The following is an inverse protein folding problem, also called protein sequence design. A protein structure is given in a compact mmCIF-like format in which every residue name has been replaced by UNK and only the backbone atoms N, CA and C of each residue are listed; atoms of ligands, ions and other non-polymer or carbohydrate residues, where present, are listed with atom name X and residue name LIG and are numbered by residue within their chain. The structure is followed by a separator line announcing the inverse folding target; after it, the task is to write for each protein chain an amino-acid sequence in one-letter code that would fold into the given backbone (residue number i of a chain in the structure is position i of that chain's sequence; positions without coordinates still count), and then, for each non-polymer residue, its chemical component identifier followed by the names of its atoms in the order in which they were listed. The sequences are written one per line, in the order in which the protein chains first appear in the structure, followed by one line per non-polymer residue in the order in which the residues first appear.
data_IF_112343743787
#
_entry.id   IF_112343743787
#
_cell.length_a   1.000
_cell.length_b   1.000
_cell.length_c   1.000
_cell.angle_alpha   90.00
_cell.angle_beta   90.00
_cell.angle_gamma   90.00
#
_symmetry.space_group_name_H-M   'P 1'
#
loop_
_entity.id
_entity.type
_entity.pdbx_description
1 polymer ?
#
# COMPACT_ATOMS: atom_id res chain seq x y z
N UNK A 1 10.94 -4.49 -5.53
CA UNK A 1 9.78 -4.49 -4.33
C UNK A 1 10.23 -5.17 -3.53
N UNK A 2 10.57 -4.54 -2.05
CA UNK A 2 10.65 -5.40 -0.52
C UNK A 2 8.86 -5.94 0.00
N UNK A 3 9.50 -6.84 0.32
CA UNK A 3 8.65 -8.02 0.60
C UNK A 3 7.56 -7.09 1.99
N UNK A 4 8.33 -6.35 2.53
CA UNK A 4 7.90 -5.62 3.88
C UNK A 4 7.75 -4.04 3.55
N UNK A 5 6.33 -3.55 3.38
CA UNK A 5 6.24 -2.07 3.45
C UNK A 5 5.86 -1.76 4.56
N UNK A 6 5.74 -0.86 4.85
CA UNK A 6 4.41 0.44 6.16
C UNK A 6 3.76 1.18 5.02
N UNK A 7 2.15 1.09 4.94
CA UNK A 7 1.39 2.20 4.82
C UNK A 7 1.04 3.20 5.19
N UNK A 8 1.68 4.61 4.98
CA UNK A 8 1.59 5.65 5.86
C UNK A 8 0.57 5.98 5.49
N UNK A 9 0.09 7.15 7.05
CA UNK A 9 -1.30 8.18 6.73
C UNK A 9 -0.53 9.41 5.95
N UNK A 10 -1.29 10.32 5.60
CA UNK A 10 -1.47 11.62 4.83
C UNK A 10 -1.28 12.24 6.22
N UNK A 11 -0.38 13.39 6.44
CA UNK A 11 -0.74 14.26 7.28
C UNK A 11 -1.70 15.70 7.26
N UNK A 12 -2.34 15.75 8.20
CA UNK A 12 -3.01 16.78 7.78
C UNK A 12 -3.18 17.81 8.91
N UNK A 13 -3.31 19.35 8.52
CA UNK A 13 -3.22 20.01 9.98
C UNK A 13 -4.54 19.79 10.68
N UNK A 14 -4.75 20.30 12.01
CA UNK A 14 -6.08 20.46 12.33
C UNK A 14 -7.32 21.25 11.69
N UNK A 15 -7.29 22.15 10.49
CA UNK A 15 -8.03 22.33 9.81
C UNK A 15 -8.24 21.26 8.26
N UNK A 16 -7.81 20.23 8.54
CA UNK A 16 -8.18 19.46 7.35
C UNK A 16 -7.07 19.58 6.33
N UNK A 17 -6.55 20.66 6.23
CA UNK A 17 -5.59 20.97 4.87
C UNK A 17 -4.22 19.94 4.94
N UNK A 18 -3.31 19.78 3.83
CA UNK A 18 -2.53 18.88 3.44
C UNK A 18 -1.29 19.52 4.18
N UNK A 19 -1.00 18.55 5.30
CA UNK A 19 0.73 19.26 5.53
C UNK A 19 1.99 17.90 4.85
N UNK A 20 2.19 18.27 3.73
CA UNK A 20 3.27 17.51 3.11
C UNK A 20 4.61 17.67 3.93
N UNK A 21 4.49 18.79 4.74
CA UNK A 21 6.13 18.44 5.30
C UNK A 21 6.26 17.48 6.62
N UNK A 22 4.86 16.78 6.62
CA UNK A 22 4.64 16.03 8.09
C UNK A 22 5.19 14.34 7.41
N UNK A 23 5.23 14.37 6.09
CA UNK A 23 5.93 12.84 5.79
C UNK A 23 7.32 12.50 6.22
N UNK A 24 8.11 13.68 6.19
CA UNK A 24 9.67 13.76 6.45
C UNK A 24 9.86 13.08 8.17
N UNK A 25 9.31 13.57 9.11
CA UNK A 25 9.67 12.96 9.95
C UNK A 25 8.75 11.71 10.50
N UNK A 26 7.44 11.58 9.96
CA UNK A 26 7.03 10.18 9.71
C UNK A 26 8.32 9.16 9.09
N UNK A 27 8.79 9.33 7.60
CA UNK A 27 9.36 8.36 7.27
C UNK A 27 10.92 8.24 8.26
N UNK A 28 11.31 9.38 8.72
CA UNK A 28 12.92 8.93 9.30
C UNK A 28 12.26 8.45 10.61
N UNK A 29 11.12 8.82 11.03
CA UNK A 29 10.60 7.63 12.64
C UNK A 29 11.18 6.35 12.09
N UNK A 30 10.46 5.63 10.71
CA UNK A 30 9.96 4.42 10.26
C UNK A 30 11.51 4.18 9.83
N UNK A 31 12.42 4.55 9.32
CA UNK A 31 13.64 4.62 9.14
C UNK A 31 14.84 3.85 9.86
N UNK A 32 14.60 4.89 10.65
CA UNK A 32 15.31 4.63 12.17
C UNK A 32 14.72 3.47 13.18
N UNK A 33 13.83 2.71 12.71
CA UNK A 33 13.20 1.77 13.36
C UNK A 33 13.38 0.50 12.07
N UNK A 34 14.04 0.57 11.21
CA UNK A 34 14.27 -0.29 10.15
C UNK A 34 13.18 -0.68 9.13
N UNK A 35 12.31 0.32 8.79
CA UNK A 35 11.12 0.41 7.53
C UNK A 35 12.48 0.62 6.59
N UNK A 36 12.49 -0.19 5.37
CA UNK A 36 12.91 0.01 3.82
C UNK A 36 12.17 0.47 3.04
N UNK A 37 10.75 0.37 3.03
CA UNK A 37 9.95 0.85 2.14
C UNK A 37 8.53 1.18 2.80
N UNK A 38 8.00 2.04 1.78
CA UNK A 38 7.10 2.81 2.75
C UNK A 38 5.59 2.73 1.13
N UNK A 39 4.10 2.78 1.51
CA UNK A 39 3.17 3.03 0.46
C UNK A 39 2.43 4.70 0.70
N UNK A 40 2.84 5.44 0.22
CA UNK A 40 2.28 6.49 0.17
C UNK A 40 0.82 7.07 -0.50
N UNK A 41 -0.01 7.72 -0.35
CA UNK A 41 -1.09 7.98 -0.86
C UNK A 41 -1.91 6.63 -0.97
N UNK A 42 -1.97 5.62 0.28
CA UNK A 42 -3.07 4.31 -0.35
C UNK A 42 -3.94 4.81 0.74
N UNK A 43 -4.84 3.27 0.95
CA UNK A 43 -5.83 3.69 2.36
C UNK A 43 -5.38 4.35 3.32
N UNK A 44 -4.81 3.59 3.68
CA UNK A 44 -4.34 4.41 5.14
C UNK A 44 -3.81 5.83 4.62
N UNK A 45 -3.37 6.12 3.38
CA UNK A 45 -2.96 7.87 3.20
C UNK A 45 -4.19 8.63 3.06
N UNK A 46 -5.44 8.08 3.38
CA UNK A 46 -6.50 8.60 2.93
C UNK A 46 -6.97 9.18 1.75
N UNK A 47 -6.14 8.43 0.41
CA UNK A 47 -6.45 9.17 -0.97
C UNK A 47 -7.85 9.39 -1.23
N UNK A 48 -8.78 8.67 -0.60
CA UNK A 48 -10.07 8.88 -1.15
C UNK A 48 -10.49 10.26 -0.61
N UNK A 49 -9.80 10.79 0.26
CA UNK A 49 -10.64 12.58 1.04
C UNK A 49 -9.63 13.36 0.46
N UNK A 50 -8.44 13.07 -1.00
CA UNK A 50 -7.54 13.96 -1.47
C UNK A 50 -8.67 14.16 -2.44
N UNK A 51 -8.51 15.85 -3.26
CA UNK A 51 -8.28 15.75 -4.66
C UNK A 51 -6.60 15.67 -5.53
N UNK A 52 -7.22 15.51 -6.55
CA UNK A 52 -6.08 14.40 -7.23
C UNK A 52 -4.71 15.68 -7.29
N UNK A 53 -4.92 17.31 -6.98
CA UNK A 53 -4.18 18.23 -7.01
C UNK A 53 -3.36 18.27 -5.57
N UNK A 54 -4.33 17.93 -4.99
CA UNK A 54 -3.44 17.54 -3.06
C UNK A 54 -2.30 16.07 -3.57
N UNK A 55 -2.61 15.25 -4.40
CA UNK A 55 -2.22 13.88 -4.57
C UNK A 55 -0.75 14.19 -5.40
N UNK A 56 -1.05 15.29 -6.57
CA UNK A 56 -0.36 15.70 -7.12
C UNK A 56 1.15 16.70 -6.42
N UNK A 57 0.34 17.72 -5.60
CA UNK A 57 1.19 18.09 -4.55
C UNK A 57 2.50 17.60 -3.67
N UNK A 58 1.45 16.37 -3.10
CA UNK A 58 2.11 15.12 -2.78
C UNK A 58 4.07 14.72 -3.76
N UNK A 59 3.54 14.44 -4.76
CA UNK A 59 4.39 14.22 -5.57
C UNK A 59 5.45 14.96 -5.97
N UNK A 60 5.20 16.23 -5.90
CA UNK A 60 6.08 17.21 -6.17
C UNK A 60 7.08 17.58 -5.03
N UNK A 61 6.44 17.92 -3.65
CA UNK A 61 7.29 17.56 -2.77
C UNK A 61 7.93 16.48 -2.16
N UNK A 62 7.73 15.29 -2.58
CA UNK A 62 9.24 14.24 -2.82
C UNK A 62 9.81 14.46 -3.79
N UNK A 63 9.31 14.96 -4.41
CA UNK A 63 10.65 15.57 -5.64
C UNK A 63 11.19 16.56 -5.40
N UNK A 64 11.29 17.07 -4.45
CA UNK A 64 12.05 18.32 -3.95
C UNK A 64 13.34 17.83 -2.84
N UNK A 65 12.68 16.67 -2.28
CA UNK A 65 13.30 15.91 -0.86
C UNK A 65 14.25 15.17 -1.07
N UNK A 66 15.24 14.87 -0.32
CA UNK A 66 16.14 13.50 -0.46
C UNK A 66 15.10 12.68 0.61
N UNK A 67 14.87 11.38 -0.10
CA UNK A 67 14.36 10.05 0.93
C UNK A 67 15.21 9.06 0.31
N UNK A 68 16.38 9.21 0.18
CA UNK A 68 18.10 8.11 0.04
C UNK A 68 17.05 6.84 1.05
N UNK A 69 17.74 5.57 0.25
CA UNK A 69 17.80 4.49 1.22
C UNK A 69 16.74 3.97 1.64
N UNK A 70 15.15 4.39 1.20
CA UNK A 70 14.22 3.47 0.98
C UNK A 70 13.18 3.56 0.07
N UNK A 71 12.47 2.77 -0.14
CA UNK A 71 11.56 2.22 -1.53
C UNK A 71 10.42 3.57 -0.94
N UNK A 72 10.23 3.98 -2.13
CA UNK A 72 9.04 4.64 -2.27
C UNK A 72 7.78 4.16 -3.12
N UNK A 73 6.48 3.54 -2.58
CA UNK A 73 5.51 3.10 -3.58
C UNK A 73 4.24 4.59 -3.51
N UNK A 74 4.13 4.81 -4.68
CA UNK A 74 2.32 5.68 -4.36
C UNK A 74 1.13 4.72 -5.00
N UNK A 75 0.28 4.66 -3.86
CA UNK A 75 -0.72 4.56 -4.07
C UNK A 75 -1.08 5.26 -5.47
N UNK A 76 -2.01 4.45 -6.40
CA UNK A 76 -3.22 5.11 -7.74
C UNK A 76 -3.71 4.63 -7.58
N UNK A 77 -5.14 4.75 -6.89
CA UNK A 77 -6.78 4.86 -7.46
C UNK A 77 -7.44 5.83 -7.24
N UNK A 78 -8.29 5.38 -8.03
CA UNK A 78 -9.21 7.03 -8.43
C UNK A 78 -10.64 6.37 -9.09
N UNK A 79 -11.64 7.02 -9.40
CA UNK A 79 -12.93 6.77 -10.03
C UNK A 79 -13.46 7.00 -11.14
N UNK A 80 -12.11 7.88 -11.92
CA UNK A 80 -12.33 8.43 -13.46
C UNK A 80 -10.48 7.96 -13.90
N UNK A 81 -10.91 7.26 -14.84
CA UNK A 81 -9.41 6.83 -15.36
C UNK A 81 -8.49 7.92 -15.61
N UNK A 82 -8.92 9.12 -16.41
CA UNK A 82 -8.17 9.87 -16.58
C UNK A 82 -7.61 11.04 -15.47
N UNK A 83 -8.33 10.87 -13.98
CA UNK A 83 -7.39 11.25 -12.97
C UNK A 83 -5.90 9.92 -12.67
N UNK A 84 -6.74 8.63 -12.85
CA UNK A 84 -5.49 7.65 -12.77
C UNK A 84 -4.39 8.29 -13.87
N UNK A 85 -4.73 8.26 -14.78
CA UNK A 85 -3.56 8.59 -15.75
C UNK A 85 -2.31 9.93 -15.44
N UNK A 86 -3.44 10.87 -15.21
CA UNK A 86 -2.65 12.11 -14.69
C UNK A 86 -1.57 11.83 -13.44
N UNK A 87 -2.09 11.21 -12.49
CA UNK A 87 -1.00 10.86 -11.49
C UNK A 87 0.05 9.54 -12.14
N UNK A 88 -0.48 8.29 -12.91
CA UNK A 88 0.87 7.45 -13.55
C UNK A 88 1.15 8.70 -14.35
N UNK A 89 1.08 9.50 -15.02
CA UNK A 89 2.16 10.30 -15.95
C UNK A 89 3.04 11.31 -14.97
N UNK A 90 2.77 11.97 -13.87
CA UNK A 90 3.49 12.72 -13.33
C UNK A 90 4.37 12.05 -12.15
N UNK A 91 3.99 10.53 -11.74
CA UNK A 91 4.86 9.46 -11.07
C UNK A 91 6.03 9.26 -12.37
N UNK A 92 5.70 9.34 -13.10
CA UNK A 92 7.12 8.64 -14.41
C UNK A 92 8.23 9.26 -13.88
N UNK A 93 8.45 10.76 -13.92
CA UNK A 93 9.43 11.34 -13.63
C UNK A 93 9.73 11.48 -12.52
N UNK A 94 9.05 10.88 -11.76
CA UNK A 94 9.20 11.29 -9.90
C UNK A 94 10.46 10.54 -9.18
N UNK A 95 10.87 10.69 -8.51
CA UNK A 95 11.34 9.86 -7.13
C UNK A 95 10.78 8.47 -6.43
N UNK A 96 9.44 8.58 -6.67
CA UNK A 96 9.07 7.25 -6.67
C UNK A 96 9.67 5.89 -7.06
N UNK A 97 9.91 5.02 -6.54
CA UNK A 97 10.41 3.57 -7.33
C UNK A 97 9.13 2.35 -7.72
N UNK A 98 8.12 2.24 -7.20
CA UNK A 98 6.92 2.04 -7.96
C UNK A 98 5.72 2.28 -7.84
N UNK A 99 4.51 1.76 -8.22
CA UNK A 99 3.02 1.96 -7.67
C UNK A 99 2.53 1.02 -7.53
N UNK A 100 1.22 1.06 -6.37
CA UNK A 100 0.27 0.79 -5.88
C UNK A 100 -1.14 0.82 -6.73
N UNK A 101 -1.25 -0.08 -7.73
CA UNK A 101 -2.63 0.15 -8.71
C UNK A 101 -3.71 -0.39 -8.02
N UNK A 102 -4.55 0.13 -7.57
CA UNK A 102 -6.10 -0.27 -7.44
C UNK A 102 -6.91 0.10 -8.22
N UNK A 103 -7.70 -1.19 -8.24
CA UNK A 103 -8.82 -0.86 -9.06
C UNK A 103 -10.14 0.12 -8.80
N UNK A 104 -10.63 1.11 -9.86
CA UNK A 104 -11.76 1.89 -9.06
C UNK A 104 -13.18 1.32 -8.34
N UNK A 105 -13.05 2.16 -6.96
CA UNK A 105 -13.91 1.99 -6.00
C UNK A 105 -15.08 2.38 -6.91
N UNK A 106 -16.80 1.62 -5.91
CA UNK A 106 -17.83 1.95 -6.33
C UNK A 106 -18.71 1.59 -7.89
N UNK A 107 -17.50 1.63 -8.81
CA UNK A 107 -17.85 0.91 -9.87
C UNK A 107 -17.51 -0.23 -10.73
N UNK A 108 -18.42 -1.34 -10.79
CA UNK A 108 -17.98 -2.77 -10.45
C UNK A 108 -17.53 -2.58 -12.38
N UNK A 109 -16.43 -3.02 -12.46
CA UNK A 109 -15.87 -3.22 -14.06
C UNK A 109 -16.35 -4.89 -14.34
N UNK A 110 -16.79 -4.93 -15.91
CA UNK A 110 -15.84 -6.36 -15.90
C UNK A 110 -14.37 -6.52 -15.83
N UNK A 111 -14.45 -7.88 -16.39
CA UNK A 111 -13.19 -8.60 -16.15
C UNK A 111 -12.38 -8.09 -17.52
N UNK A 112 -12.80 -8.38 -18.43
CA UNK A 112 -11.93 -7.38 -19.67
C UNK A 112 -12.16 -5.74 -19.58
N UNK A 113 -12.80 -4.79 -18.78
CA UNK A 113 -12.56 -3.62 -18.81
C UNK A 113 -11.60 -3.56 -17.38
N UNK A 114 -11.62 -3.97 -16.47
CA UNK A 114 -10.38 -3.82 -15.50
C UNK A 114 -9.20 -4.51 -16.11
N UNK A 115 -9.38 -5.05 -17.04
CA UNK A 115 -7.62 -5.57 -17.89
C UNK A 115 -7.08 -4.11 -18.71
N UNK A 116 -8.12 -3.68 -19.07
CA UNK A 116 -8.07 -2.50 -20.30
C UNK A 116 -7.77 -1.82 -19.48
N UNK A 117 -8.39 -0.92 -18.18
CA UNK A 117 -8.00 -0.09 -17.09
C UNK A 117 -6.62 -0.36 -17.13
N UNK A 118 -6.27 -1.36 -16.37
CA UNK A 118 -4.36 -1.69 -16.32
C UNK A 118 -3.64 -0.92 -17.37
N UNK A 119 -3.90 -1.77 -18.70
CA UNK A 119 -3.26 -1.74 -19.28
C UNK A 119 -3.07 -0.61 -19.81
N UNK A 120 -4.15 0.42 -20.07
CA UNK A 120 -3.77 2.16 -20.47
C UNK A 120 -3.15 2.85 -18.66
N UNK A 121 -3.04 2.86 -18.16
CA UNK A 121 -1.47 2.63 -16.89
C UNK A 121 -0.85 2.43 -17.27
N UNK A 122 -0.16 0.93 -17.64
CA UNK A 122 0.73 0.71 -17.82
C UNK A 122 1.13 1.06 -18.95
N UNK A 123 0.55 1.27 -19.76
CA UNK A 123 1.16 2.06 -21.37
C UNK A 123 1.67 3.52 -20.85
N UNK A 124 1.50 3.93 -19.82
CA UNK A 124 2.12 5.47 -19.24
C UNK A 124 3.35 5.17 -18.51
N UNK A 125 3.64 4.52 -17.94
CA UNK A 125 4.61 4.30 -16.88
C UNK A 125 5.66 3.04 -17.27
N UNK A 126 7.09 3.40 -17.27
CA UNK A 126 8.09 2.51 -17.02
C UNK A 126 8.42 1.46 -15.58
N UNK A 127 7.90 2.63 -14.69
CA UNK A 127 8.24 1.69 -13.24
C UNK A 127 6.98 0.50 -13.34
N UNK A 128 8.00 0.24 -11.77
CA UNK A 128 7.09 -1.21 -11.38
C UNK A 128 6.21 -1.28 -11.04
N UNK A 129 4.95 -1.93 -10.53
CA UNK A 129 3.70 -1.40 -10.44
C UNK A 129 2.86 -3.31 -9.76
N UNK A 130 2.74 -2.80 -8.38
CA UNK A 130 1.91 -3.66 -7.37
C UNK A 130 0.66 -3.68 -7.94
N UNK A 131 -0.19 -4.57 -8.12
CA UNK A 131 -2.04 -4.64 -8.25
C UNK A 131 -2.04 -4.49 -6.74
N UNK A 132 -3.38 -3.71 -6.87
CA UNK A 132 -3.98 -4.09 -5.13
C UNK A 132 -5.37 -4.44 -5.85
N UNK A 133 -6.07 -5.49 -5.37
CA UNK A 133 -7.18 -6.11 -5.50
C UNK A 133 -7.90 -6.04 -4.10
N UNK A 134 -8.77 -5.46 -4.03
CA UNK A 134 -9.34 -5.35 -2.66
C UNK A 134 -11.22 -5.59 -2.93
N UNK A 135 -11.32 -6.67 -3.06
CA UNK A 135 -12.97 -7.20 -3.00
C UNK A 135 -13.95 -6.22 -2.17
N UNK A 136 -13.44 -6.48 -0.84
CA UNK A 136 -14.78 -5.71 -0.22
C UNK A 136 -14.37 -4.29 0.14
N UNK A 137 -13.58 -3.82 -0.40
CA UNK A 137 -13.39 -2.25 -0.72
C UNK A 137 -14.13 -1.83 -2.36
N UNK A 138 -13.93 -2.36 -3.36
CA UNK A 138 -14.25 -1.66 -4.33
C UNK A 138 -15.57 -2.69 -5.36
N UNK A 139 -15.73 -3.53 -4.58
CA UNK A 139 -16.84 -4.69 -5.02
C UNK A 139 -16.31 -5.35 -6.40
N UNK A 140 -15.11 -4.98 -6.48
CA UNK A 140 -14.54 -6.44 -7.69
C UNK A 140 -13.80 -6.77 -7.32
N UNK A 141 -13.30 -8.07 -7.99
CA UNK A 141 -12.61 -9.10 -7.91
C UNK A 141 -11.77 -9.36 -8.76
N UNK A 142 -10.22 -9.53 -9.28
CA UNK A 142 -9.63 -9.76 -10.28
C UNK A 142 -9.88 -11.28 -10.54
N UNK A 143 -10.33 -11.96 -11.69
CA UNK A 143 -10.33 -13.19 -11.62
C UNK A 143 -8.77 -13.65 -11.62
N UNK A 144 -8.34 -15.09 -11.58
CA UNK A 144 -7.04 -15.42 -11.88
C UNK A 144 -6.72 -15.56 -13.37
N UNK A 145 -7.52 -15.81 -14.02
CA UNK A 145 -7.52 -16.41 -15.41
C UNK A 145 -7.19 -14.20 -16.27
N UNK A 146 -7.66 -13.38 -15.62
CA UNK A 146 -7.13 -12.07 -15.87
C UNK A 146 -6.28 -11.82 -15.17
N UNK A 147 -5.47 -12.35 -13.89
CA UNK A 147 -4.75 -11.43 -13.39
C UNK A 147 -3.23 -12.11 -14.26
N UNK A 148 -3.53 -13.81 -14.28
CA UNK A 148 -2.86 -14.36 -15.38
C UNK A 148 -1.88 -13.83 -16.46
N UNK A 149 -3.07 -12.88 -17.50
CA UNK A 149 -2.93 -12.67 -18.32
C UNK A 149 -2.31 -11.61 -18.31
N UNK A 150 -2.81 -10.48 -17.35
CA UNK A 150 -1.35 -9.26 -17.02
C UNK A 150 -0.45 -9.65 -16.95
N UNK A 151 -0.03 -10.44 -15.85
CA UNK A 151 1.99 -11.24 -15.59
C UNK A 151 2.43 -11.70 -16.83
N UNK A 152 1.65 -12.57 -17.93
CA UNK A 152 2.10 -12.73 -18.85
C UNK A 152 2.33 -11.62 -20.38
N UNK A 153 1.79 -10.73 -19.95
CA UNK A 153 1.90 -9.10 -21.27
C UNK A 153 2.33 -8.34 -20.34
N UNK A 154 2.70 -8.28 -18.99
CA UNK A 154 3.56 -6.98 -18.33
C UNK A 154 4.29 -7.26 -17.70
N UNK A 155 5.82 -7.61 -17.95
CA UNK A 155 6.76 -7.86 -16.89
C UNK A 155 6.92 -7.14 -15.80
N UNK A 156 6.73 -5.38 -15.80
CA UNK A 156 6.50 -4.53 -15.07
C UNK A 156 5.24 -4.90 -14.17
N UNK A 157 4.70 -5.48 -14.08
CA UNK A 157 3.46 -5.92 -12.87
C UNK A 157 4.54 -7.24 -12.01
N UNK A 158 5.28 -6.33 -10.66
CA UNK A 158 6.30 -7.18 -10.06
C UNK A 158 5.39 -7.66 -8.49
N UNK A 159 4.13 -7.68 -8.59
CA UNK A 159 3.76 -8.20 -7.18
C UNK A 159 2.05 -7.91 -7.07
N UNK A 160 1.58 -8.02 -6.22
CA UNK A 160 -0.16 -7.23 -6.21
C UNK A 160 -0.08 -7.94 -4.26
N UNK A 161 -0.86 -7.10 -4.45
CA UNK A 161 -1.44 -6.92 -2.92
C UNK A 161 -2.92 -7.18 -3.13
N UNK A 162 -3.18 -8.44 -2.31
CA UNK A 162 -4.87 -8.97 -2.48
C UNK A 162 -5.50 -9.15 -1.22
N UNK A 163 -6.29 -8.12 -1.12
CA UNK A 163 -7.80 -8.54 -0.19
C UNK A 163 -8.97 -9.36 -0.45
N UNK A 164 -8.51 -10.27 -1.52
CA UNK A 164 -9.27 -11.42 -1.53
C UNK A 164 -8.91 -13.25 -1.35
N UNK A 165 -9.83 -14.03 -2.09
CA UNK A 165 -8.71 -15.82 -1.23
C UNK A 165 -7.56 -16.26 -2.68
N UNK A 166 -6.38 -15.64 -1.54
CA UNK A 166 -5.31 -16.13 -2.72
C UNK A 166 -4.69 -17.52 -2.89
N UNK A 167 -5.70 -18.20 -2.39
CA UNK A 167 -5.26 -19.69 -2.73
C UNK A 167 -5.80 -20.22 -4.06
N UNK A 168 -6.63 -19.23 -4.63
CA UNK A 168 -7.33 -19.39 -6.15
C UNK A 168 -5.57 -18.88 -7.43
N UNK A 169 -4.96 -18.38 -6.73
CA UNK A 169 -3.62 -18.40 -7.70
C UNK A 169 -2.50 -18.77 -7.34
N UNK A 170 -2.70 -20.83 -6.40
CA UNK A 170 -1.82 -21.39 -6.33
C UNK A 170 -1.26 -21.87 -7.53
N UNK A 171 -1.77 -22.04 -8.89
CA UNK A 171 -1.10 -22.91 -9.78
C UNK A 171 -0.58 -21.70 -10.86
N UNK A 172 -0.55 -20.33 -10.60
CA UNK A 172 0.30 -19.93 -11.15
C UNK A 172 1.71 -19.76 -10.73
N UNK A 173 2.52 -19.83 -11.71
CA UNK A 173 4.05 -19.61 -12.03
C UNK A 173 4.81 -18.60 -11.70
N UNK A 174 4.60 -17.83 -10.53
CA UNK A 174 5.13 -16.28 -10.24
C UNK A 174 6.39 -16.31 -11.01
N UNK A 175 7.24 -15.13 -11.25
CA UNK A 175 8.49 -14.75 -11.68
C UNK A 175 9.17 -14.66 -9.66
N UNK A 176 10.41 -14.99 -9.95
CA UNK A 176 11.43 -15.07 -8.56
C UNK A 176 11.15 -14.07 -7.72
N UNK A 177 11.22 -12.38 -7.85
CA UNK A 177 11.33 -11.63 -7.43
C UNK A 177 10.01 -11.11 -7.47
N UNK A 178 8.74 -11.77 -7.97
CA UNK A 178 7.48 -11.77 -7.34
C UNK A 178 6.89 -11.47 -6.01
N UNK A 179 6.12 -10.13 -5.25
CA UNK A 179 5.76 -10.21 -4.50
C UNK A 179 4.26 -10.55 -3.89
N UNK A 180 3.82 -11.52 -3.54
CA UNK A 180 2.22 -11.49 -2.79
C UNK A 180 2.63 -10.94 -1.90
N UNK A 181 1.76 -9.73 -1.87
CA UNK A 181 1.57 -9.29 -0.06
C UNK A 181 0.05 -9.57 0.42
N UNK A 182 0.16 -10.04 1.12
CA UNK A 182 -1.05 -9.66 2.61
C UNK A 182 -1.27 -8.36 2.47
N UNK A 183 -2.84 -8.56 2.73
CA UNK A 183 -3.58 -6.80 2.04
C UNK A 183 -3.70 -6.44 3.95
N UNK A 184 -2.94 -6.76 4.41
CA UNK A 184 -2.96 -6.24 6.25
C UNK A 184 -2.36 -7.08 7.25
N UNK A 185 -2.48 -6.81 8.51
CA UNK A 185 -1.56 -7.12 9.83
C UNK A 185 -2.70 -8.00 10.26
N UNK A 186 -3.87 -7.63 9.79
CA UNK A 186 -5.33 -8.84 11.02
C UNK A 186 -4.75 -10.26 10.48
N UNK A 187 -4.65 -10.70 9.59
CA UNK A 187 -5.14 -12.48 9.08
C UNK A 187 -3.53 -12.47 8.16
N UNK A 188 -2.79 -11.73 8.89
CA UNK A 188 -1.26 -11.94 8.04
C UNK A 188 -1.13 -13.39 8.09
N UNK A 189 -1.00 -14.11 9.11
CA UNK A 189 -0.63 -15.68 9.36
C UNK A 189 -1.56 -16.52 8.27
N UNK A 190 -2.82 -16.18 8.19
CA UNK A 190 -3.23 -17.37 7.14
C UNK A 190 -3.06 -16.67 5.30
N UNK A 191 -2.99 -15.24 5.53
CA UNK A 191 -2.30 -15.04 4.43
C UNK A 191 -0.97 -15.79 3.89
N UNK A 192 -0.19 -15.47 4.83
CA UNK A 192 1.25 -16.33 4.24
C UNK A 192 0.77 -17.59 3.81
N UNK A 193 0.03 -18.54 5.05
CA UNK A 193 0.09 -20.10 4.68
C UNK A 193 -0.51 -20.04 3.48
N UNK A 194 -1.73 -19.14 3.00
CA UNK A 194 -2.27 -19.34 1.68
C UNK A 194 -1.42 -18.95 0.08
N UNK A 195 0.17 -18.28 0.65
CA UNK A 195 0.84 -18.01 -0.49
C UNK A 195 1.25 -16.57 -0.60
N UNK A 196 0.95 -15.70 0.24
CA UNK A 196 2.04 -14.42 -0.33
C UNK A 196 3.12 -14.47 0.53
N UNK A 197 4.11 -13.85 0.20
CA UNK A 197 5.61 -13.85 0.61
C UNK A 197 5.98 -12.28 1.07
N UNK A 198 5.05 -11.79 0.87
CA UNK A 198 5.18 -10.37 1.56
C UNK A 198 4.01 -9.43 2.70
N UNK A 199 4.29 -8.55 2.93
CA UNK A 199 3.13 -7.54 4.08
C UNK A 199 3.42 -6.02 3.92
N UNK A 200 1.96 -5.76 3.63
CA UNK A 200 1.93 -4.70 3.37
C UNK A 200 1.06 -3.98 4.66
N UNK A 201 1.41 -3.80 5.68
CA UNK A 201 1.14 -3.39 7.10
C UNK A 201 0.86 -2.33 7.02
N UNK A 202 -0.06 -1.64 8.22
CA UNK A 202 -0.70 -0.55 8.80
C UNK A 202 -0.54 -0.61 10.16
N UNK A 203 -0.29 -1.68 11.41
CA UNK A 203 0.05 -1.55 12.34
C UNK A 203 1.67 -1.38 12.62
N UNK A 204 2.68 -1.57 11.04
CA UNK A 204 3.52 -1.15 11.24
C UNK A 204 4.53 0.30 11.39
N UNK A 205 3.03 0.82 11.35
CA UNK A 205 3.28 2.88 11.50
C UNK A 205 3.45 2.43 13.35
N UNK A 206 3.10 1.83 13.52
CA UNK A 206 3.00 1.40 15.65
C UNK A 206 4.49 0.99 16.40
N UNK A 207 4.15 -0.43 15.45
CA UNK A 207 5.47 -1.68 15.80
C UNK A 207 6.06 -2.19 14.84
N UNK A 208 6.84 -1.14 13.96
CA UNK A 208 8.03 -1.46 12.87
C UNK A 208 8.78 -2.70 12.96
N UNK A 209 9.09 -3.06 13.83
CA UNK A 209 10.25 -3.84 13.75
C UNK A 209 9.51 -5.09 14.18
N UNK A 210 8.44 -5.34 15.01
CA UNK A 210 7.53 -6.39 15.45
C UNK A 210 7.05 -6.87 14.08
N UNK A 211 6.42 -5.84 13.34
CA UNK A 211 5.58 -6.51 12.13
C UNK A 211 6.36 -7.12 11.18
N UNK A 212 8.12 -6.56 11.22
CA UNK A 212 9.07 -6.73 10.50
C UNK A 212 9.17 -8.12 10.59
N UNK A 213 9.84 -8.39 11.84
CA UNK A 213 10.29 -9.76 12.41
C UNK A 213 8.65 -10.82 12.03
N UNK A 214 7.34 -10.53 12.49
CA UNK A 214 6.20 -11.46 12.34
C UNK A 214 6.63 -12.02 10.70
N UNK A 215 6.55 -11.38 10.20
CA UNK A 215 6.10 -11.76 8.62
C UNK A 215 7.86 -12.24 8.27
N UNK A 216 8.76 -12.35 8.88
CA UNK A 216 10.42 -13.41 8.75
C UNK A 216 10.11 -14.24 8.97
N UNK A 217 9.38 -14.35 10.66
CA UNK A 217 8.93 -15.45 11.27
C UNK A 217 7.96 -16.52 10.80
N UNK A 218 7.21 -15.98 10.16
CA UNK A 218 5.52 -16.81 9.80
C UNK A 218 6.42 -17.20 8.35
N UNK A 219 7.09 -16.16 7.30
CA UNK A 219 8.01 -16.81 6.11
C UNK A 219 8.90 -18.41 6.19
N UNK A 220 9.22 -18.14 7.30
CA UNK A 220 9.91 -19.12 7.97
C UNK A 220 9.68 -20.16 8.63
N UNK A 221 7.90 -19.98 8.81
CA UNK A 221 7.97 -21.48 10.06
C UNK A 221 7.82 -21.11 11.30
N UNK A 222 8.09 -20.37 11.60
CA UNK A 222 8.63 -20.10 13.56
C UNK A 222 7.40 -19.53 14.07
N UNK A 223 5.91 -19.81 13.41
CA UNK A 223 5.12 -19.14 13.91
C UNK A 223 4.80 -19.23 16.06
N UNK A 224 5.88 -19.49 16.25
CA UNK A 224 5.68 -19.91 18.10
C UNK A 224 5.57 -18.42 18.72
N UNK A 225 5.71 -17.42 18.00
CA UNK A 225 5.77 -15.61 18.70
C UNK A 225 4.30 -15.31 18.21
N UNK A 226 3.65 -15.68 17.08
CA UNK A 226 2.50 -15.19 16.06
C UNK A 226 1.13 -14.64 17.41
N UNK A 227 1.30 -15.26 18.44
CA UNK A 227 0.26 -14.81 19.55
C UNK A 227 0.90 -13.29 20.69
N UNK A 228 2.43 -13.20 20.30
CA UNK A 228 2.53 -12.03 20.71
C UNK A 228 2.16 -10.70 20.00
N UNK A 229 2.62 -11.13 18.60
CA UNK A 229 2.40 -10.16 17.80
C UNK A 229 0.84 -10.04 17.37
N UNK A 230 0.30 -10.77 17.55
CA UNK A 230 -1.18 -10.56 17.68
C UNK A 230 -2.14 -10.24 18.19
N UNK A 231 -1.51 -9.97 19.55
CA UNK A 231 -1.92 -9.04 20.58
C UNK A 231 -1.57 -7.40 20.56
N UNK A 232 -0.48 -7.21 20.10
CA UNK A 232 0.29 -6.01 19.14
C UNK A 232 -0.79 -5.32 18.33
N UNK A 233 -1.32 -6.30 17.31
CA UNK A 233 -2.21 -5.99 16.16
C UNK A 233 -3.68 -5.86 17.02
N UNK A 234 -4.48 -6.68 17.77
CA UNK A 234 -5.25 -6.39 18.34
C UNK A 234 -5.02 -5.10 19.41
N UNK A 235 -4.29 -4.61 19.76
CA UNK A 235 -4.36 -3.93 20.80
C UNK A 235 -4.48 -2.27 19.64
N UNK A 236 -3.74 -1.86 18.37
CA UNK A 236 -3.61 -1.38 17.54
C UNK A 236 -5.33 -1.30 16.68
N UNK A 237 -5.71 -2.36 16.45
CA UNK A 237 -7.30 -2.30 16.20
C UNK A 237 -8.34 -1.83 16.50
N UNK A 238 -8.50 -1.11 18.51
CA UNK A 238 -9.22 -1.63 18.96
C UNK A 238 -10.02 -0.09 18.73
N UNK A 239 -9.89 0.81 17.65
CA UNK A 239 -10.69 1.65 17.22
C UNK A 239 -10.23 1.70 15.78
N UNK A 240 -10.69 2.76 15.09
CA UNK A 240 -9.92 2.89 13.59
C UNK A 240 -9.07 3.23 13.23
N UNK A 241 -8.41 2.60 12.43
CA UNK A 241 -6.79 2.17 12.90
C UNK A 241 -6.07 3.34 12.23
N UNK A 242 -6.54 4.03 11.33
CA UNK A 242 -5.56 5.34 10.38
C UNK A 242 -5.75 6.43 11.84
N UNK A 243 -6.39 6.82 12.95
CA UNK A 243 -6.93 7.23 13.94
C UNK A 243 -5.82 6.81 14.78
N UNK A 244 -5.75 5.76 15.26
CA UNK A 244 -4.59 4.93 16.09
C UNK A 244 -3.46 5.55 15.70
N UNK A 245 -2.69 5.56 14.30
CA UNK A 245 -1.38 4.95 13.70
C UNK A 245 -1.31 7.48 14.09
N UNK A 246 -2.12 7.91 13.53
CA UNK A 246 -2.04 9.29 13.56
C UNK A 246 -1.80 10.10 15.33
N UNK A 247 -2.63 9.36 16.26
CA UNK A 247 -2.39 9.69 17.69
C UNK A 247 -1.28 9.04 18.03
N UNK A 248 -0.68 7.64 17.66
CA UNK A 248 0.43 7.67 18.09
C UNK A 248 1.76 8.87 17.63
N UNK A 249 1.71 8.52 15.93
CA UNK A 249 2.40 9.52 16.21
C UNK A 249 2.66 11.02 16.65
N UNK A 250 1.42 11.57 16.85
CA UNK A 250 1.08 12.73 17.45
C UNK A 250 1.98 13.36 19.13
N UNK A 251 1.76 11.89 19.77
CA UNK A 251 1.99 11.45 20.73
C UNK A 251 3.77 11.44 20.88
N UNK A 252 4.08 10.84 19.59
CA UNK A 252 5.88 11.21 19.80
C UNK A 252 6.29 12.69 19.51
N UNK A 253 5.77 13.49 19.02
CA UNK A 253 5.88 14.96 18.79
C UNK A 253 5.72 14.86 16.97
N UNK A 254 5.69 13.91 15.82
CA UNK A 254 5.92 14.18 14.92
C UNK A 254 4.04 14.17 14.57
N UNK A 255 4.02 15.28 13.95
CA UNK A 255 2.53 15.68 13.50
C UNK A 255 2.09 15.13 12.09
N UNK A 256 1.62 13.96 12.84
CA UNK A 256 0.31 13.27 11.58
C UNK A 256 -1.09 14.12 11.47
N UNK A 257 -1.41 14.76 12.58
CA UNK A 257 -2.09 15.81 12.29
C UNK A 257 -3.53 14.67 12.88
N UNK A 258 -5.03 14.93 12.13
CA UNK A 258 -6.27 14.66 12.22
C UNK A 258 -6.22 13.56 10.87
N UNK A 259 -7.43 12.61 11.25
CA UNK A 259 -8.08 12.36 9.93
C UNK A 259 -8.97 13.16 9.32
N UNK A 260 -9.19 12.73 8.21
CA UNK A 260 -10.58 14.11 7.48
C UNK A 260 -11.31 13.42 7.74
N UNK A 261 -12.64 14.29 8.03
CA UNK A 261 -13.97 14.01 7.97
C UNK A 261 -14.26 13.03 6.53
N UNK A 262 -15.63 11.91 7.15
CA UNK A 262 -16.26 11.23 8.27
C UNK A 262 -15.30 10.52 9.29
N UNK A 263 -14.12 10.16 9.25
CA UNK A 263 -13.17 9.97 10.26
C UNK A 263 -12.88 10.49 11.46
#
# INVERSE_FOLDING_TARGET
MKEFNVAIPTPFSKGEQLNVGGFRPIITHLKENGVESVVISGTTGEQHSMSIEERMQIIDYFNEQDFTEIELIFGVATTRLKDAQRLVKKLEGSVFDGLLLGFPPYIKPTQAQAVHYVEELLSLTSKDVILYNNPPRTGFDLSTESFRELLRRHPKVVGMKDGGDKRRHSDIDFPEDFVMYAAGDMEADQQIKDGCNGLSSMVGNIYPKEMKDMLQDLCQNKGSRYEEYKRLIDEAADRPLIEVIKGHYNSLGIEAGVCRSPL
#
